data_IF_716475867444
#
_entry.id   IF_716475867444
#
_cell.length_a   1.000
_cell.length_b   1.000
_cell.length_c   1.000
_cell.angle_alpha   90.00
_cell.angle_beta   90.00
_cell.angle_gamma   90.00
#
_symmetry.space_group_name_H-M   'P 1'
#
loop_
_entity.id
_entity.type
_entity.pdbx_description
1 polymer ?
#
# COMPACT_ATOMS: atom_id res chain seq x y z
N UNK A 1 10.48 28.11 -53.95
CA UNK A 1 11.60 27.14 -53.31
C UNK A 1 11.73 27.47 -51.92
N UNK A 2 11.28 26.27 -51.11
CA UNK A 2 10.87 25.96 -49.62
C UNK A 2 12.20 25.40 -49.28
N UNK A 3 13.01 26.04 -47.98
CA UNK A 3 14.01 26.06 -46.86
C UNK A 3 13.03 25.20 -45.98
N UNK A 4 13.49 23.84 -45.65
CA UNK A 4 13.17 22.68 -44.42
C UNK A 4 14.58 23.13 -43.49
N UNK A 5 14.18 23.31 -42.07
CA UNK A 5 14.85 24.02 -41.77
C UNK A 5 15.24 22.65 -40.39
N UNK A 6 16.17 21.64 -40.32
CA UNK A 6 16.61 20.71 -39.59
C UNK A 6 16.86 20.64 -38.36
N UNK A 7 16.08 20.52 -37.29
CA UNK A 7 16.48 20.50 -35.82
C UNK A 7 17.23 19.25 -35.83
N UNK A 8 18.44 19.27 -35.08
CA UNK A 8 19.29 18.29 -34.53
C UNK A 8 18.90 18.54 -33.06
N UNK A 9 18.31 17.62 -32.51
CA UNK A 9 18.03 17.09 -30.80
C UNK A 9 19.47 16.47 -30.73
N UNK A 10 19.84 16.73 -29.38
CA UNK A 10 21.36 16.00 -28.67
C UNK A 10 20.63 15.75 -27.87
N UNK A 11 20.22 14.46 -27.68
CA UNK A 11 19.72 14.22 -26.22
C UNK A 11 21.04 13.63 -25.78
N UNK A 12 22.30 14.18 -24.27
CA UNK A 12 22.41 13.54 -23.80
C UNK A 12 21.92 12.29 -22.56
N UNK A 13 22.88 11.03 -23.33
CA UNK A 13 23.03 10.20 -22.42
C UNK A 13 24.16 9.50 -20.78
N UNK A 14 23.04 10.11 -19.61
CA UNK A 14 23.64 9.39 -18.72
C UNK A 14 23.72 8.18 -18.52
N UNK A 15 25.06 7.63 -18.29
CA UNK A 15 25.00 6.15 -17.97
C UNK A 15 25.21 6.17 -16.30
N UNK A 16 24.73 5.22 -15.69
CA UNK A 16 24.74 5.35 -13.90
C UNK A 16 25.13 3.75 -13.70
N UNK A 17 26.32 3.64 -13.54
CA UNK A 17 26.78 2.11 -13.07
C UNK A 17 26.26 2.29 -11.66
N UNK A 18 25.39 1.32 -11.12
CA UNK A 18 25.22 1.11 -9.66
C UNK A 18 26.05 0.27 -9.04
N UNK A 19 26.95 0.51 -8.75
CA UNK A 19 27.87 0.23 -7.61
C UNK A 19 27.22 -0.49 -6.56
N UNK A 20 28.17 -1.66 -5.88
CA UNK A 20 27.87 -2.11 -4.79
C UNK A 20 27.04 -1.55 -3.27
N UNK A 21 27.26 -0.25 -3.59
CA UNK A 21 27.20 0.22 -2.26
C UNK A 21 25.61 1.26 -2.70
N UNK A 22 25.03 1.02 -3.77
CA UNK A 22 24.14 1.50 -3.85
C UNK A 22 23.09 0.29 -3.10
N UNK A 23 23.22 -1.14 -3.35
CA UNK A 23 22.58 -2.29 -2.78
C UNK A 23 22.65 -2.03 -1.43
N UNK A 24 23.63 -1.39 -0.60
CA UNK A 24 23.68 -1.11 1.03
C UNK A 24 22.68 -0.04 1.32
N UNK A 25 22.41 0.94 0.92
CA UNK A 25 21.60 1.75 0.66
C UNK A 25 20.13 1.32 0.81
N UNK A 26 20.13 0.37 -0.13
CA UNK A 26 18.24 -0.25 0.25
C UNK A 26 18.25 -1.23 0.98
N UNK A 27 19.04 -1.68 1.94
CA UNK A 27 18.88 -2.37 3.35
C UNK A 27 18.86 -1.92 4.34
N UNK A 28 19.30 -0.03 4.68
CA UNK A 28 19.20 0.53 5.12
C UNK A 28 17.58 0.96 5.82
N UNK A 29 17.08 0.96 4.61
CA UNK A 29 15.93 1.81 4.73
C UNK A 29 14.28 0.55 5.49
N UNK A 30 14.84 -0.23 4.74
CA UNK A 30 14.29 -1.80 5.35
C UNK A 30 14.32 -1.53 6.46
N UNK A 31 14.59 -1.09 7.60
CA UNK A 31 14.79 -0.78 8.97
C UNK A 31 15.93 -1.69 9.59
N UNK A 32 16.62 -2.53 8.71
CA UNK A 32 17.93 -2.93 9.58
C UNK A 32 19.14 -1.90 9.96
N UNK A 33 18.45 -1.86 11.16
CA UNK A 33 19.61 -0.85 11.85
C UNK A 33 20.64 -1.91 12.08
N UNK A 34 21.83 -1.55 11.47
CA UNK A 34 22.95 -2.76 12.43
C UNK A 34 23.13 -2.38 13.89
N UNK A 35 22.44 -3.50 14.74
CA UNK A 35 22.73 -3.92 15.57
C UNK A 35 20.83 -4.32 16.31
N UNK A 36 20.61 -5.63 16.46
CA UNK A 36 19.82 -6.33 16.67
C UNK A 36 18.64 -6.71 15.36
N UNK A 37 18.47 -7.31 14.86
CA UNK A 37 17.53 -7.83 13.63
C UNK A 37 16.31 -8.59 14.98
N UNK A 38 15.35 -7.75 14.96
CA UNK A 38 13.83 -8.20 15.94
C UNK A 38 13.62 -8.86 14.81
N UNK A 39 13.57 -10.09 14.67
CA UNK A 39 12.50 -11.27 13.79
C UNK A 39 11.48 -11.26 14.97
N UNK A 40 10.48 -10.46 13.78
CA UNK A 40 9.30 -10.42 14.13
C UNK A 40 8.30 -11.34 13.71
N UNK A 41 7.55 -12.54 14.75
CA UNK A 41 7.30 -13.45 14.31
C UNK A 41 6.28 -12.96 13.58
N UNK A 42 5.52 -13.92 12.50
CA UNK A 42 4.75 -13.33 12.00
C UNK A 42 3.52 -14.03 12.65
N UNK A 43 3.51 -15.22 13.32
CA UNK A 43 2.14 -15.50 13.85
C UNK A 43 2.02 -15.08 15.62
N UNK A 44 3.20 -13.82 16.38
CA UNK A 44 2.86 -13.74 17.17
C UNK A 44 1.67 -12.74 17.38
N UNK A 45 0.97 -12.76 18.25
CA UNK A 45 -0.45 -12.54 18.04
C UNK A 45 -0.57 -10.63 18.58
N UNK A 46 -1.26 -10.02 17.78
CA UNK A 46 -1.75 -8.88 17.55
C UNK A 46 -1.77 -8.05 18.49
N UNK A 47 -1.54 -7.31 19.30
CA UNK A 47 -1.55 -6.41 20.11
C UNK A 47 -2.08 -4.90 18.81
N UNK A 48 -2.74 -3.91 19.43
CA UNK A 48 -3.19 -2.77 19.06
C UNK A 48 -1.94 -1.60 19.40
N UNK A 49 -1.56 -1.97 20.73
CA UNK A 49 -0.88 -1.08 21.62
C UNK A 49 0.51 -1.40 20.88
N UNK A 50 0.91 -2.47 19.91
CA UNK A 50 2.00 -2.52 19.55
C UNK A 50 2.46 -2.39 17.94
N UNK A 51 1.02 -2.03 16.97
CA UNK A 51 0.75 -1.47 15.90
C UNK A 51 1.42 -0.01 15.50
N UNK A 52 2.58 -0.22 15.13
CA UNK A 52 3.22 1.59 13.92
C UNK A 52 2.91 1.36 12.88
N UNK A 53 1.98 1.53 12.34
CA UNK A 53 1.80 2.62 10.88
C UNK A 53 2.85 3.31 10.44
N UNK A 54 3.40 2.73 9.00
CA UNK A 54 4.68 3.42 8.27
C UNK A 54 3.95 4.75 7.57
N UNK A 55 2.97 4.50 6.87
CA UNK A 55 2.31 5.02 5.96
C UNK A 55 0.73 5.33 5.95
N UNK A 56 0.18 4.63 6.60
CA UNK A 56 -1.33 4.58 6.72
C UNK A 56 -1.58 5.16 7.85
N UNK A 57 -2.22 6.55 8.22
CA UNK A 57 -3.06 7.05 9.09
C UNK A 57 -4.26 6.87 9.92
N UNK A 58 -4.41 5.80 10.15
CA UNK A 58 -5.61 5.31 11.05
C UNK A 58 -5.57 5.57 12.21
N UNK A 59 -7.34 6.06 12.96
CA UNK A 59 -7.01 5.88 14.14
C UNK A 59 -7.37 4.57 15.41
N UNK A 60 -6.85 4.25 15.92
CA UNK A 60 -6.80 3.45 16.77
C UNK A 60 -7.95 2.81 17.43
N UNK A 61 -8.94 3.87 17.77
CA UNK A 61 -10.14 3.80 18.18
C UNK A 61 -11.38 2.88 17.04
N UNK A 62 -10.84 3.30 15.60
CA UNK A 62 -11.79 2.94 14.80
C UNK A 62 -10.85 1.42 14.60
N UNK A 63 -9.94 0.38 15.10
CA UNK A 63 -9.44 -0.31 14.99
C UNK A 63 -9.24 -1.53 15.76
N UNK A 64 -9.76 -0.82 17.00
CA UNK A 64 -10.31 -1.86 18.58
C UNK A 64 -10.82 -3.26 18.07
N UNK A 65 -12.01 -2.74 17.31
CA UNK A 65 -13.38 -3.85 17.09
C UNK A 65 -12.74 -4.90 15.40
N UNK A 66 -11.45 -4.64 15.51
CA UNK A 66 -11.67 -5.78 14.03
C UNK A 66 -10.94 -6.74 14.68
N UNK A 67 -11.10 -8.14 13.76
CA UNK A 67 -10.32 -9.11 14.31
C UNK A 67 -9.03 -9.02 13.51
N UNK A 68 -8.87 -10.08 14.48
CA UNK A 68 -6.51 -9.93 14.43
C UNK A 68 -6.37 -10.04 12.87
N UNK A 69 -6.79 -10.99 11.76
CA UNK A 69 -7.07 -11.27 10.54
C UNK A 69 -7.09 -9.96 9.62
N UNK A 70 -7.76 -9.10 10.26
CA UNK A 70 -7.84 -8.27 9.35
C UNK A 70 -7.15 -6.57 9.73
N UNK A 71 -6.60 -6.71 11.02
CA UNK A 71 -5.47 -5.76 11.51
C UNK A 71 -4.27 -6.82 10.97
N UNK A 72 -3.70 -8.14 10.62
CA UNK A 72 -2.77 -8.25 10.07
C UNK A 72 -2.24 -8.44 8.16
N UNK A 73 -3.79 -8.02 7.79
CA UNK A 73 -4.06 -7.63 6.37
C UNK A 73 -3.73 -6.20 6.21
N UNK A 74 -4.24 -5.21 6.89
CA UNK A 74 -3.67 -4.16 7.14
C UNK A 74 -2.56 -3.09 7.18
N UNK A 75 -1.68 -4.86 8.04
CA UNK A 75 0.21 -4.05 8.16
C UNK A 75 0.56 -4.64 6.94
N UNK A 76 0.07 -5.67 6.17
CA UNK A 76 0.93 -6.36 4.98
C UNK A 76 0.48 -5.06 3.81
N UNK A 77 -0.60 -4.65 3.93
CA UNK A 77 -0.97 -3.09 3.08
C UNK A 77 -0.29 -2.51 3.43
N UNK A 78 -0.20 -2.02 4.65
CA UNK A 78 1.07 -0.62 5.00
C UNK A 78 2.50 -0.85 4.42
N UNK A 79 2.73 -2.26 5.00
CA UNK A 79 4.49 -2.62 4.45
C UNK A 79 4.56 -2.26 3.09
N UNK A 80 3.25 -3.18 1.88
CA UNK A 80 3.25 -2.91 0.30
C UNK A 80 3.32 -1.71 0.05
N UNK A 81 2.17 -0.76 0.46
CA UNK A 81 2.43 0.70 0.43
C UNK A 81 3.61 1.44 0.98
N UNK A 82 4.84 0.79 1.77
CA UNK A 82 6.06 1.40 2.19
C UNK A 82 6.97 1.52 0.97
N UNK A 83 7.17 0.10 0.48
CA UNK A 83 7.60 -0.44 -0.67
C UNK A 83 7.16 0.44 -1.82
N UNK A 84 6.23 0.26 -2.33
CA UNK A 84 5.62 1.50 -3.41
C UNK A 84 6.51 2.53 -3.16
N UNK A 85 5.83 3.47 -2.11
CA UNK A 85 6.17 4.32 -2.31
C UNK A 85 7.69 4.84 -2.04
N UNK A 86 8.97 3.97 -1.64
CA UNK A 86 10.66 3.79 -1.79
C UNK A 86 10.59 3.87 -3.20
N UNK A 87 9.79 2.80 -4.06
CA UNK A 87 9.89 2.73 -5.16
C UNK A 87 9.48 4.33 -6.44
N UNK A 88 8.54 4.67 -5.89
CA UNK A 88 8.56 5.89 -6.23
C UNK A 88 9.52 7.01 -6.10
N UNK A 89 9.65 7.37 -4.71
CA UNK A 89 10.81 8.15 -4.40
C UNK A 89 12.16 7.96 -5.05
N UNK A 90 12.74 6.68 -5.08
CA UNK A 90 13.75 6.03 -5.70
C UNK A 90 13.63 6.59 -7.95
N UNK A 91 12.44 6.83 -8.07
CA UNK A 91 11.94 6.89 -9.53
C UNK A 91 12.76 8.98 -9.74
N UNK A 92 12.02 9.61 -8.27
CA UNK A 92 11.83 10.87 -8.55
C UNK A 92 13.50 11.03 -8.25
N UNK A 93 14.11 10.74 -7.77
CA UNK A 93 15.77 10.82 -7.23
C UNK A 93 16.25 10.61 -8.92
N UNK A 94 16.02 9.85 -9.93
CA UNK A 94 16.48 10.13 -10.95
C UNK A 94 15.78 11.03 -11.56
N UNK A 95 15.35 12.13 -11.58
CA UNK A 95 14.38 13.05 -12.11
C UNK A 95 13.64 12.48 -12.94
N UNK A 96 12.90 10.87 -13.43
CA UNK A 96 11.86 10.57 -13.93
C UNK A 96 10.66 10.73 -13.05
N UNK A 97 9.94 12.01 -13.49
CA UNK A 97 8.66 12.25 -13.11
C UNK A 97 7.72 11.07 -13.29
N UNK A 98 7.17 10.33 -12.38
CA UNK A 98 6.19 9.20 -12.57
C UNK A 98 4.84 10.30 -13.06
N UNK A 99 4.46 10.12 -14.14
CA UNK A 99 2.80 10.24 -14.74
C UNK A 99 1.99 9.49 -13.35
N UNK A 100 1.04 10.43 -12.64
CA UNK A 100 -0.06 9.80 -11.99
C UNK A 100 -0.89 9.54 -12.70
N UNK A 101 -0.93 7.86 -12.81
CA UNK A 101 -1.79 7.41 -13.66
C UNK A 101 -3.40 6.91 -12.73
N UNK A 102 -4.35 6.88 -13.44
CA UNK A 102 -5.87 6.78 -12.79
C UNK A 102 -5.38 5.95 -11.43
N UNK A 103 -4.81 4.01 -12.02
CA UNK A 103 -4.48 3.34 -11.44
C UNK A 103 -4.07 3.68 -9.67
N UNK A 104 -2.96 4.81 -9.93
CA UNK A 104 -2.26 5.12 -8.53
C UNK A 104 -3.15 6.51 -7.72
N UNK A 105 -4.02 7.47 -8.35
CA UNK A 105 -4.75 8.28 -8.07
C UNK A 105 -5.43 7.75 -7.25
N UNK A 106 -6.49 6.22 -8.08
CA UNK A 106 -7.80 5.67 -7.06
C UNK A 106 -7.09 4.95 -5.75
N UNK A 107 -6.39 4.13 -6.04
CA UNK A 107 -5.41 3.91 -4.94
C UNK A 107 -4.93 4.65 -3.82
N UNK A 108 -4.40 5.72 -4.19
CA UNK A 108 -4.81 7.12 -3.24
C UNK A 108 -5.68 7.29 -2.35
N UNK A 109 -6.71 7.49 -2.58
CA UNK A 109 -8.04 8.17 -2.96
C UNK A 109 -9.16 6.34 -1.77
N UNK A 110 -8.50 5.51 -2.12
CA UNK A 110 -8.62 4.38 -1.68
C UNK A 110 -8.44 4.26 -0.04
N UNK A 111 -7.22 4.08 0.39
CA UNK A 111 -6.25 4.46 0.82
C UNK A 111 -6.23 5.44 2.58
N UNK A 112 -6.54 6.57 1.56
CA UNK A 112 -5.97 7.92 2.26
C UNK A 112 -7.51 8.48 2.94
N UNK A 113 -8.72 8.30 1.89
CA UNK A 113 -9.82 9.00 2.46
C UNK A 113 -10.75 7.74 2.49
N UNK A 114 -11.21 6.49 1.61
CA UNK A 114 -12.15 5.31 1.43
C UNK A 114 -12.11 4.49 2.92
N UNK A 115 -11.04 4.24 3.21
CA UNK A 115 -10.40 2.97 4.10
C UNK A 115 -10.79 3.58 5.67
N UNK A 116 -10.48 5.10 6.19
CA UNK A 116 -10.51 5.41 6.95
C UNK A 116 -11.96 5.71 7.84
N UNK A 117 -13.01 5.94 6.11
CA UNK A 117 -14.00 6.31 6.39
C UNK A 117 -15.06 4.96 6.64
N UNK A 118 -14.62 3.85 5.71
CA UNK A 118 -15.47 2.47 6.08
C UNK A 118 -15.12 2.13 7.45
N UNK A 119 -13.88 2.25 7.68
CA UNK A 119 -13.73 1.66 9.37
C UNK A 119 -14.14 2.41 10.64
N UNK A 120 -14.14 4.09 10.04
CA UNK A 120 -14.82 4.85 10.95
C UNK A 120 -16.23 4.26 11.05
N UNK A 121 -17.02 4.09 9.85
CA UNK A 121 -18.30 3.65 9.81
C UNK A 121 -19.00 2.13 10.44
N UNK A 122 -17.59 1.27 10.19
CA UNK A 122 -17.68 -0.46 10.88
C UNK A 122 -17.69 -0.15 11.79
N UNK A 123 -16.80 0.88 12.34
CA UNK A 123 -16.85 1.15 14.16
C UNK A 123 -18.11 1.56 14.93
N UNK A 124 -18.61 2.60 14.10
CA UNK A 124 -19.28 3.22 14.30
C UNK A 124 -20.84 2.04 14.41
N UNK A 125 -21.54 1.23 13.46
CA UNK A 125 -22.15 0.14 13.55
C UNK A 125 -22.01 -0.90 14.71
N UNK A 126 -21.03 -1.36 15.13
CA UNK A 126 -20.53 -1.88 15.97
C UNK A 126 -20.83 -1.14 16.92
N UNK A 127 -20.63 -0.25 17.67
CA UNK A 127 -20.83 0.89 18.57
C UNK A 127 -22.08 1.06 18.89
N UNK A 128 -23.58 1.37 17.46
CA UNK A 128 -24.36 1.07 18.06
C UNK A 128 -25.06 -0.20 18.15
N UNK A 129 -24.61 -1.23 18.05
CA UNK A 129 -25.70 -2.63 18.29
C UNK A 129 -25.04 -2.67 19.61
N UNK A 130 -23.79 -2.69 20.09
CA UNK A 130 -23.46 -2.91 21.29
C UNK A 130 -24.28 -1.82 22.31
N UNK A 131 -24.66 0.07 22.27
CA UNK A 131 -25.48 0.51 23.03
C UNK A 131 -26.83 0.01 22.49
N UNK A 132 -27.24 -0.65 21.48
CA UNK A 132 -28.96 -1.32 21.94
C UNK A 132 -29.11 -2.71 21.66
N UNK A 133 -28.23 -3.39 22.43
CA UNK A 133 -28.13 -4.58 23.37
C UNK A 133 -28.38 -4.45 24.51
N UNK A 134 -27.57 -3.18 24.96
CA UNK A 134 -27.74 -3.27 26.45
C UNK A 134 -29.20 -2.59 26.81
N UNK A 135 -29.70 -1.72 26.22
CA UNK A 135 -31.34 -1.46 26.11
C UNK A 135 -31.74 -2.36 25.68
N UNK A 136 -32.09 -3.62 24.84
CA UNK A 136 -32.85 -4.43 24.66
C UNK A 136 -32.70 -5.76 25.25
N UNK A 137 -31.62 -5.76 26.44
CA UNK A 137 -31.55 -6.91 27.37
C UNK A 137 -33.09 -6.67 28.73
N UNK A 138 -33.52 -5.68 28.13
CA UNK A 138 -34.95 -5.54 28.70
C UNK A 138 -36.37 -5.64 28.05
N UNK A 139 -36.01 -6.22 26.89
CA UNK A 139 -37.12 -6.74 25.88
C UNK A 139 -37.07 -7.93 24.70
N UNK A 140 -37.67 -9.18 25.20
CA UNK A 140 -37.11 -10.48 24.30
C UNK A 140 -37.20 -9.89 22.66
N UNK A 141 -37.35 -9.18 22.28
CA UNK A 141 -37.39 -8.90 20.47
C UNK A 141 -36.11 -8.16 19.82
N UNK A 142 -35.95 -9.04 19.04
CA UNK A 142 -35.02 -8.37 18.07
C UNK A 142 -33.38 -8.16 17.89
N UNK A 143 -33.07 -9.94 17.88
CA UNK A 143 -31.65 -10.23 18.20
C UNK A 143 -31.24 -10.50 16.48
N UNK A 144 -32.08 -11.25 15.81
CA UNK A 144 -31.81 -11.80 14.24
C UNK A 144 -31.58 -10.67 13.33
N UNK A 145 -32.23 -9.33 13.20
CA UNK A 145 -31.63 -8.36 12.15
C UNK A 145 -30.88 -7.44 12.44
N UNK A 146 -29.73 -7.57 13.33
CA UNK A 146 -28.93 -7.13 14.11
C UNK A 146 -27.36 -7.78 13.61
N UNK A 147 -27.49 -9.43 13.79
CA UNK A 147 -26.20 -9.98 13.35
C UNK A 147 -26.39 -10.18 12.12
N UNK A 148 -27.56 -10.05 11.15
CA UNK A 148 -27.19 -10.28 9.22
C UNK A 148 -26.54 -8.82 9.08
N UNK A 149 -26.62 -7.31 9.87
CA UNK A 149 -25.62 -5.87 9.32
C UNK A 149 -24.59 -6.00 9.71
N UNK A 150 -24.43 -6.45 10.99
CA UNK A 150 -22.96 -7.05 11.47
C UNK A 150 -21.81 -7.52 10.39
N UNK A 151 -22.49 -8.54 9.96
CA UNK A 151 -22.41 -9.52 8.83
C UNK A 151 -21.84 -9.25 8.09
N UNK A 152 -22.76 -8.49 7.07
CA UNK A 152 -22.57 -7.93 6.03
C UNK A 152 -21.63 -6.57 6.54
N UNK A 153 -21.72 -5.94 7.04
CA UNK A 153 -20.66 -4.33 6.95
C UNK A 153 -19.02 -5.17 7.77
N UNK A 154 -19.25 -6.25 7.95
CA UNK A 154 -17.76 -6.96 8.00
C UNK A 154 -17.13 -7.71 6.59
N UNK A 155 -18.24 -8.35 6.12
CA UNK A 155 -17.65 -8.88 4.71
C UNK A 155 -17.27 -7.62 3.43
N UNK A 156 -18.57 -6.79 3.93
CA UNK A 156 -17.87 -4.97 2.40
C UNK A 156 -16.65 -4.80 3.28
N UNK A 157 -16.16 -4.74 4.83
CA UNK A 157 -14.92 -4.16 4.76
C UNK A 157 -13.95 -5.48 4.25
N UNK A 158 -13.99 -6.32 4.62
CA UNK A 158 -13.30 -7.64 4.24
C UNK A 158 -12.55 -7.18 2.43
N UNK A 159 -14.09 -7.16 1.92
CA UNK A 159 -13.86 -7.37 0.33
C UNK A 159 -13.47 -5.80 -0.26
N UNK A 160 -13.10 -4.50 0.91
CA UNK A 160 -12.73 -3.49 0.57
C UNK A 160 -11.37 -3.61 0.47
N UNK A 161 -10.57 -4.12 1.68
CA UNK A 161 -9.19 -4.45 2.09
C UNK A 161 -8.84 -5.22 1.03
N UNK A 162 -9.30 -6.42 0.45
CA UNK A 162 -8.64 -7.20 -0.63
C UNK A 162 -9.04 -6.62 -1.97
N UNK A 163 -9.03 -5.97 -1.85
CA UNK A 163 -9.71 -5.26 -3.43
C UNK A 163 -8.22 -3.90 -3.33
N UNK A 164 -8.36 -3.41 -1.92
CA UNK A 164 -7.01 -2.58 -1.83
C UNK A 164 -5.62 -3.33 -1.99
N UNK A 165 -5.55 -4.54 -1.11
CA UNK A 165 -4.53 -5.24 -1.30
C UNK A 165 -4.16 -6.16 -2.76
N UNK A 166 -5.29 -6.47 -3.05
CA UNK A 166 -5.13 -6.50 -4.87
C UNK A 166 -4.69 -5.69 -5.81
N UNK A 167 -4.96 -4.62 -5.88
CA UNK A 167 -4.73 -3.37 -6.49
C UNK A 167 -3.00 -2.99 -6.20
N UNK A 168 -2.73 -3.00 -5.05
CA UNK A 168 -0.89 -3.06 -4.31
C UNK A 168 -0.43 -4.14 -5.56
N UNK A 169 -0.71 -5.42 -5.16
CA UNK A 169 -0.15 -6.28 -5.70
C UNK A 169 -0.03 -5.78 -6.81
N UNK A 170 -1.24 -6.04 -8.06
CA UNK A 170 -1.08 -5.77 -9.45
C UNK A 170 0.17 -4.36 -9.82
N UNK A 171 0.23 -3.29 -8.46
CA UNK A 171 0.88 -1.78 -8.88
C UNK A 171 2.43 -2.32 -8.96
N UNK A 172 2.84 -3.09 -7.81
CA UNK A 172 4.17 -3.80 -7.60
C UNK A 172 4.60 -4.23 -8.85
N UNK A 173 3.72 -5.58 -9.20
CA UNK A 173 3.86 -6.57 -10.15
C UNK A 173 4.56 -5.71 -11.80
N UNK A 174 3.46 -4.72 -11.93
CA UNK A 174 4.01 -3.37 -12.99
C UNK A 174 5.11 -3.30 -13.06
N UNK A 175 5.54 -2.35 -11.94
CA UNK A 175 6.49 -1.69 -11.54
C UNK A 175 7.89 -2.82 -11.70
N UNK A 176 7.74 -4.17 -10.96
CA UNK A 176 8.77 -5.06 -11.11
C UNK A 176 8.92 -5.49 -12.85
N UNK A 177 7.89 -5.29 -13.64
CA UNK A 177 7.96 -5.89 -14.87
C UNK A 177 8.87 -4.91 -15.52
N UNK A 178 8.19 -3.34 -15.20
CA UNK A 178 8.69 -2.21 -16.14
C UNK A 178 10.16 -2.32 -15.91
N UNK A 179 10.93 -2.43 -14.42
CA UNK A 179 12.15 -2.19 -14.32
C UNK A 179 12.47 -3.65 -14.91
N UNK A 180 12.58 -5.02 -15.32
CA UNK A 180 12.88 -5.59 -15.97
C UNK A 180 12.90 -5.35 -17.38
N UNK A 181 12.39 -4.82 -17.79
CA UNK A 181 11.84 -4.62 -19.45
C UNK A 181 13.19 -3.14 -19.67
N UNK A 182 13.32 -2.47 -18.75
CA UNK A 182 14.31 -1.50 -18.68
C UNK A 182 15.72 -1.98 -18.94
N UNK A 183 15.68 -2.88 -17.89
CA UNK A 183 16.98 -3.69 -18.02
C UNK A 183 17.02 -4.28 -19.36
N UNK A 184 16.62 -4.99 -19.71
CA UNK A 184 16.65 -5.62 -21.26
C UNK A 184 17.00 -4.62 -22.03
N UNK A 185 16.62 -3.63 -22.30
CA UNK A 185 16.60 -2.57 -23.28
C UNK A 185 17.67 -1.78 -23.05
N UNK A 186 18.26 -1.69 -21.94
CA UNK A 186 19.53 -1.49 -22.17
C UNK A 186 20.62 -2.24 -22.58
N UNK A 187 20.47 -3.72 -22.39
CA UNK A 187 21.31 -5.01 -22.62
C UNK A 187 21.45 -4.68 -24.19
N UNK A 188 20.93 -4.36 -24.46
CA UNK A 188 19.96 -4.91 -26.06
C UNK A 188 20.69 -3.61 -26.58
N UNK A 189 20.99 -2.33 -26.43
CA UNK A 189 21.33 -1.05 -26.94
C UNK A 189 22.89 -1.20 -26.24
N UNK A 190 23.26 -2.08 -25.22
CA UNK A 190 25.02 -1.77 -25.12
C UNK A 190 25.48 -3.15 -26.22
N UNK A 191 24.72 -4.09 -26.91
CA UNK A 191 25.04 -5.42 -27.74
C UNK A 191 25.12 -4.28 -28.84
N UNK A 192 24.23 -3.77 -29.59
CA UNK A 192 24.37 -3.14 -30.78
C UNK A 192 25.03 -2.19 -31.09
N UNK A 193 25.98 -1.57 -30.11
CA UNK A 193 27.10 -1.06 -30.05
C UNK A 193 28.21 -1.93 -30.32
N UNK A 194 28.79 -2.86 -30.66
CA UNK A 194 29.56 -3.51 -30.34
C UNK A 194 29.50 -4.69 -31.54
#
# INVERSE_FOLDING_TARGET
MITLLGMIVITTVTVLYLGRKGWHALHKIVGITPGVLIYQNPNQPLSLATITWQQLTLNTQHLSVLPERQLRQLQRIDKKLATYHNDQQSLELQKITPVLSEEQFLLQKLLYTRLPEMLASHNRLLGFNNRLLNVKNNTNSGFTTENVKHTEASQLLQEALDTIEGRLDRLLEKLETQSLEELRVMKNYLNSHN
#
